data_IF_998894624490
#
_entry.id   IF_998894624490
#
_cell.length_a   1.000
_cell.length_b   1.000
_cell.length_c   1.000
_cell.angle_alpha   90.00
_cell.angle_beta   90.00
_cell.angle_gamma   90.00
#
_symmetry.space_group_name_H-M   'P 1'
#
loop_
_entity.id
_entity.type
_entity.pdbx_description
1 polymer ?
#
# COMPACT_ATOMS: atom_id res chain seq x y z
N UNK A 1 -17.77 0.14 -4.39
CA UNK A 1 -16.45 0.35 -4.83
C UNK A 1 -15.73 1.85 -4.24
N UNK A 2 -16.80 2.78 -4.64
CA UNK A 2 -16.17 3.97 -3.59
C UNK A 2 -15.84 4.16 -2.16
N UNK A 3 -17.26 3.62 -1.79
CA UNK A 3 -17.29 3.23 -0.18
C UNK A 3 -16.55 2.64 0.78
N UNK A 4 -15.21 2.14 -0.26
CA UNK A 4 -14.02 1.53 -0.06
C UNK A 4 -13.08 1.79 0.50
N UNK A 5 -13.06 2.81 -0.72
CA UNK A 5 -11.90 3.23 -1.72
C UNK A 5 -11.21 4.85 -0.65
N UNK A 6 -12.47 5.72 -0.59
CA UNK A 6 -12.79 6.95 0.21
C UNK A 6 -11.88 7.11 1.68
N UNK A 7 -12.20 5.84 2.44
CA UNK A 7 -11.07 5.62 3.76
C UNK A 7 -9.97 5.58 3.39
N UNK A 8 -9.57 4.63 2.38
CA UNK A 8 -8.37 3.82 2.51
C UNK A 8 -7.37 5.50 1.48
N UNK A 9 -8.21 5.68 0.80
CA UNK A 9 -7.14 7.23 0.13
C UNK A 9 -6.87 8.15 1.34
N UNK A 10 -8.02 8.50 2.49
CA UNK A 10 -7.57 8.86 3.32
C UNK A 10 -6.74 8.45 4.54
N UNK A 11 -6.63 7.47 5.01
CA UNK A 11 -5.65 6.74 5.40
C UNK A 11 -4.01 6.91 4.70
N UNK A 12 -4.07 6.29 3.66
CA UNK A 12 -2.22 6.90 2.77
C UNK A 12 -2.21 7.98 2.62
N UNK A 13 -3.36 9.42 2.72
CA UNK A 13 -2.76 10.78 2.75
C UNK A 13 -2.14 11.03 4.05
N UNK A 14 -3.03 10.75 5.65
CA UNK A 14 -2.60 10.55 6.34
C UNK A 14 -1.20 10.15 6.71
N UNK A 15 -0.93 8.63 6.23
CA UNK A 15 0.67 8.30 6.61
C UNK A 15 1.86 8.69 6.31
N UNK A 16 1.41 8.99 4.56
CA UNK A 16 2.37 9.86 4.32
C UNK A 16 2.67 11.16 4.66
N UNK A 17 1.81 12.10 5.33
CA UNK A 17 2.28 13.46 6.29
C UNK A 17 2.70 12.88 6.94
N UNK A 18 2.89 11.97 7.93
CA UNK A 18 3.32 11.62 9.12
C UNK A 18 4.79 10.97 8.84
N UNK A 19 4.88 10.10 7.65
CA UNK A 19 5.67 10.06 7.20
C UNK A 19 6.72 11.18 6.52
N UNK A 20 5.94 12.14 6.49
CA UNK A 20 7.13 12.91 5.76
C UNK A 20 8.37 13.69 6.52
N UNK A 21 8.35 13.74 7.80
CA UNK A 21 9.12 14.17 8.93
C UNK A 21 10.27 12.99 8.59
N UNK A 22 9.99 11.84 8.40
CA UNK A 22 10.92 10.53 9.05
C UNK A 22 11.78 10.45 7.64
N UNK A 23 12.77 9.66 8.26
CA UNK A 23 14.15 9.08 7.17
C UNK A 23 13.66 8.19 6.03
N UNK A 24 14.32 8.47 5.18
CA UNK A 24 14.01 7.90 3.61
C UNK A 24 14.42 6.52 3.39
N UNK A 25 15.22 5.70 4.50
CA UNK A 25 15.43 4.33 4.65
C UNK A 25 14.26 3.59 5.46
N UNK A 26 13.75 4.12 6.41
CA UNK A 26 12.85 3.62 7.32
C UNK A 26 11.03 4.10 6.43
N UNK A 27 11.45 5.06 5.37
CA UNK A 27 9.88 5.26 4.70
C UNK A 27 9.98 4.09 3.64
N UNK A 28 10.95 3.82 2.97
CA UNK A 28 11.30 2.23 2.57
C UNK A 28 11.17 1.24 3.27
N UNK A 29 11.46 0.63 4.54
CA UNK A 29 11.16 -0.27 5.45
C UNK A 29 9.26 0.00 5.85
N UNK A 30 8.98 1.03 5.78
CA UNK A 30 7.56 0.92 5.46
C UNK A 30 6.58 0.65 4.57
N UNK A 31 7.14 1.16 3.80
CA UNK A 31 6.75 0.39 1.92
C UNK A 31 6.81 -1.48 1.83
N UNK A 32 7.99 -1.55 2.21
CA UNK A 32 8.44 -3.27 1.92
C UNK A 32 7.00 -3.75 2.88
N UNK A 33 6.81 -3.37 4.32
CA UNK A 33 6.06 -3.29 5.34
C UNK A 33 4.54 -3.56 4.51
N UNK A 34 4.26 -2.09 4.14
CA UNK A 34 3.03 -2.36 3.72
C UNK A 34 2.65 -3.09 2.31
N UNK A 35 3.52 -3.29 1.34
CA UNK A 35 3.29 -4.58 0.24
C UNK A 35 3.38 -5.88 1.10
N UNK A 36 3.77 -6.24 1.80
CA UNK A 36 4.54 -7.18 2.75
C UNK A 36 2.44 -7.90 3.00
N UNK A 37 2.18 -7.13 4.09
CA UNK A 37 1.31 -6.82 4.26
C UNK A 37 -0.63 -7.02 3.63
N UNK A 38 -0.22 -6.38 2.34
CA UNK A 38 -0.92 -6.44 1.54
C UNK A 38 -1.22 -7.64 0.90
N UNK A 39 0.18 -7.94 0.50
CA UNK A 39 0.19 -9.46 -0.19
C UNK A 39 -0.36 -10.74 0.67
N UNK A 40 -0.07 -10.50 2.17
CA UNK A 40 -0.53 -11.57 3.24
C UNK A 40 -1.86 -11.32 3.11
N UNK A 41 -2.39 -10.21 3.04
CA UNK A 41 -3.66 -9.92 3.24
C UNK A 41 -4.94 -10.36 2.42
N UNK A 42 -4.36 -10.57 0.77
CA UNK A 42 -4.70 -11.05 -0.71
C UNK A 42 -4.80 -12.56 -0.38
N UNK A 43 -3.54 -12.93 0.24
CA UNK A 43 -3.36 -14.34 0.27
C UNK A 43 -4.39 -14.83 1.19
N UNK A 44 -4.77 -14.58 2.19
CA UNK A 44 -5.75 -15.19 3.57
C UNK A 44 -7.10 -14.93 2.75
N UNK A 45 -7.52 -13.64 1.93
CA UNK A 45 -8.77 -13.50 1.47
C UNK A 45 -8.89 -14.69 0.65
N UNK A 46 -8.04 -14.93 -0.67
CA UNK A 46 -8.06 -15.83 -1.67
C UNK A 46 -8.12 -17.53 -0.72
N UNK A 47 -7.23 -17.37 0.78
CA UNK A 47 -7.55 -18.81 1.22
C UNK A 47 -8.87 -19.25 2.14
N UNK A 48 -9.27 -17.81 2.42
CA UNK A 48 -10.44 -18.49 3.33
C UNK A 48 -12.00 -18.01 2.42
N UNK A 49 -12.05 -17.49 1.65
CA UNK A 49 -13.38 -17.66 0.76
C UNK A 49 -13.57 -18.90 -0.02
N UNK A 50 -14.88 -19.30 -0.15
CA UNK A 50 -15.18 -20.66 -0.92
C UNK A 50 -14.99 -20.04 -1.98
N UNK A 51 -15.48 -21.36 -3.53
CA UNK A 51 -15.37 -20.86 -4.60
C UNK A 51 -16.03 -19.89 -4.97
N UNK A 52 -16.26 -19.32 -6.32
CA UNK A 52 -16.55 -17.69 -6.42
C UNK A 52 -18.04 -18.11 -6.98
N UNK A 53 -18.59 -19.42 -7.24
CA UNK A 53 -19.82 -19.74 -7.93
C UNK A 53 -20.73 -19.51 -6.30
N UNK A 54 -20.18 -20.06 -5.17
CA UNK A 54 -21.12 -19.64 -4.09
C UNK A 54 -20.94 -18.05 -3.39
N UNK A 55 -19.87 -17.35 -4.07
CA UNK A 55 -19.70 -16.03 -3.87
C UNK A 55 -20.94 -15.08 -4.31
N UNK A 56 -21.32 -15.20 -5.31
CA UNK A 56 -22.47 -14.57 -5.79
C UNK A 56 -23.66 -14.38 -5.11
N UNK A 57 -24.11 -15.49 -4.19
CA UNK A 57 -25.31 -15.89 -3.69
C UNK A 57 -25.36 -15.06 -2.46
N UNK A 58 -24.06 -14.80 -1.71
CA UNK A 58 -24.50 -14.31 -0.43
C UNK A 58 -23.56 -12.83 -0.25
N UNK A 59 -24.47 -12.15 -0.11
CA UNK A 59 -23.80 -10.64 0.41
C UNK A 59 -22.50 -10.25 1.04
N UNK A 60 -22.59 -11.45 2.34
CA UNK A 60 -21.53 -11.08 3.23
C UNK A 60 -20.29 -11.32 2.62
N UNK A 61 -20.24 -12.61 2.26
CA UNK A 61 -19.10 -12.61 1.21
C UNK A 61 -18.66 -11.50 -0.09
N UNK A 62 -19.66 -11.26 -0.54
CA UNK A 62 -19.07 -10.57 -1.31
C UNK A 62 -18.29 -9.20 -1.06
N UNK A 63 -19.38 -8.52 0.15
CA UNK A 63 -18.38 -7.66 1.22
C UNK A 63 -17.30 -8.19 1.24
N UNK A 64 -16.69 -9.03 1.95
CA UNK A 64 -15.48 -9.72 2.45
C UNK A 64 -14.34 -9.61 1.55
N UNK A 65 -15.16 -9.98 -0.06
CA UNK A 65 -13.88 -10.12 -1.16
C UNK A 65 -13.92 -8.55 -1.63
N UNK A 66 -14.61 -7.71 -1.25
CA UNK A 66 -14.81 -6.43 -2.07
C UNK A 66 -13.58 -5.57 -0.94
N UNK A 67 -14.18 -6.03 0.41
CA UNK A 67 -12.95 -5.18 1.75
C UNK A 67 -11.66 -6.11 1.41
N UNK A 68 -11.74 -7.23 1.48
CA UNK A 68 -10.05 -7.92 0.98
C UNK A 68 -9.34 -6.89 -0.44
N UNK A 69 -9.77 -6.75 -1.12
CA UNK A 69 -9.43 -6.50 -2.14
C UNK A 69 -8.64 -5.38 -1.97
N UNK A 70 -10.04 -4.07 -1.23
CA UNK A 70 -9.90 -2.95 -1.69
C UNK A 70 -8.37 -3.20 -0.27
N UNK A 71 -8.78 -3.66 0.76
CA UNK A 71 -7.47 -3.46 1.85
C UNK A 71 -5.97 -3.80 0.89
N UNK A 72 -5.92 -4.60 -0.27
CA UNK A 72 -4.60 -4.96 -1.16
C UNK A 72 -4.55 -3.71 -1.91
N UNK A 73 -5.16 -3.07 -2.53
CA UNK A 73 -4.87 -1.94 -3.38
C UNK A 73 -4.74 -1.32 -2.79
N UNK A 74 -5.09 -0.40 -1.57
CA UNK A 74 -4.72 0.19 -0.39
C UNK A 74 -3.28 0.01 -0.02
N UNK A 75 -2.84 -0.91 0.45
CA UNK A 75 -1.82 -1.19 0.95
C UNK A 75 -0.59 -1.26 0.22
N UNK A 76 -0.83 -1.27 -1.68
CA UNK A 76 -0.04 -1.57 -2.37
C UNK A 76 0.21 -0.42 -3.04
N UNK A 77 -0.72 0.45 -3.13
CA UNK A 77 -0.75 1.88 -3.59
C UNK A 77 0.38 2.23 -2.38
N UNK A 78 -0.08 2.19 -1.37
CA UNK A 78 0.82 3.01 -0.14
C UNK A 78 2.46 2.72 -0.43
N UNK A 79 2.66 1.17 -0.81
CA UNK A 79 3.75 0.80 -0.87
C UNK A 79 4.66 1.34 -2.06
N UNK A 80 4.24 1.31 -3.06
CA UNK A 80 4.37 2.51 -4.01
C UNK A 80 4.76 3.67 -3.78
N UNK A 81 3.96 4.34 -3.37
CA UNK A 81 3.99 5.23 -3.08
C UNK A 81 5.31 6.08 -2.25
N UNK A 82 5.57 5.07 -0.54
CA UNK A 82 6.92 5.09 0.16
C UNK A 82 8.04 4.72 -0.36
N UNK A 83 7.98 3.56 -1.08
CA UNK A 83 9.27 2.99 -1.56
C UNK A 83 9.69 3.98 -2.90
N UNK A 84 8.76 4.40 -3.75
CA UNK A 84 9.25 5.78 -4.90
C UNK A 84 9.60 6.93 -4.43
N UNK A 85 9.23 7.34 -3.50
CA UNK A 85 9.48 8.91 -2.73
C UNK A 85 11.25 8.54 -2.15
N UNK A 86 11.45 7.33 -1.49
CA UNK A 86 12.52 6.98 -0.76
C UNK A 86 13.29 7.55 -1.74
N UNK A 87 13.52 6.24 -3.20
CA UNK A 87 14.30 5.91 -4.13
C UNK A 87 14.20 7.33 -4.70
N UNK A 88 13.84 8.88 -4.73
CA UNK A 88 13.49 9.59 -5.71
C UNK A 88 14.24 10.33 -4.74
N UNK A 89 14.22 10.43 -3.63
CA UNK A 89 15.42 11.24 -2.18
C UNK A 89 16.79 10.65 -2.24
N UNK A 90 16.77 9.51 -2.55
CA UNK A 90 18.45 8.83 -2.42
C UNK A 90 18.91 9.54 -3.88
N UNK A 91 18.43 9.28 -4.55
CA UNK A 91 18.57 9.79 -6.58
C UNK A 91 18.74 11.67 -5.98
N UNK A 92 17.88 12.04 -5.49
CA UNK A 92 18.62 13.57 -5.39
C UNK A 92 20.11 13.54 -4.60
N UNK A 93 19.88 13.05 -3.61
CA UNK A 93 21.44 13.01 -2.84
C UNK A 93 22.13 12.28 -3.65
N UNK A 94 22.60 11.58 -4.39
CA UNK A 94 23.26 11.35 -5.08
C UNK A 94 23.47 12.00 -6.53
N UNK A 95 22.64 12.79 -6.68
CA UNK A 95 23.04 13.48 -7.50
C UNK A 95 23.67 14.93 -7.64
N UNK A 96 23.05 15.29 -6.40
CA UNK A 96 23.92 16.46 -5.51
C UNK A 96 25.26 15.85 -5.35
N UNK A 97 25.59 14.78 -4.75
CA UNK A 97 26.71 14.09 -4.37
C UNK A 97 28.04 14.43 -5.45
N UNK A 98 27.36 14.20 -6.82
CA UNK A 98 27.84 14.17 -7.85
C UNK A 98 28.47 15.73 -8.43
N UNK A 99 27.74 16.72 -8.10
CA UNK A 99 27.57 17.97 -8.51
C UNK A 99 28.44 18.62 -7.88
N UNK A 100 28.55 18.51 -6.60
CA UNK A 100 29.83 19.60 -5.55
C UNK A 100 30.90 18.88 -5.73
N UNK A 101 31.25 17.57 -6.45
CA UNK A 101 32.48 17.32 -6.42
C UNK A 101 33.33 17.32 -7.79
N UNK A 102 32.55 18.20 -8.90
CA UNK A 102 32.90 18.28 -9.78
C UNK A 102 33.34 20.01 -10.06
#
# INVERSE_FOLDING_TARGET
MMAFLLPLLLAISWVREELRMVEPRTRFGFGIAAFLGSAATLFVVFSLLPEPAAIEGDLLLMMLLMGGISIFAGGFVLSIVLISSAVWQAFKRWKFYRSNVS
#
